data_IF_995568167121
#
_entry.id   IF_995568167121
#
_cell.length_a   1.000
_cell.length_b   1.000
_cell.length_c   1.000
_cell.angle_alpha   90.00
_cell.angle_beta   90.00
_cell.angle_gamma   90.00
#
_symmetry.space_group_name_H-M   'P 1'
#
loop_
_entity.id
_entity.type
_entity.pdbx_description
1 polymer ?
#
# COMPACT_ATOMS: atom_id res chain seq x y z
N UNK A 1 36.71 13.30 -11.08
CA UNK A 1 36.38 11.41 -11.18
C UNK A 1 36.78 11.11 -9.94
N UNK A 2 36.28 11.18 -8.97
CA UNK A 2 36.62 10.69 -7.30
C UNK A 2 36.66 8.82 -7.86
N UNK A 3 38.10 9.02 -7.23
CA UNK A 3 38.68 7.66 -6.61
C UNK A 3 38.14 6.33 -6.28
N UNK A 4 37.01 5.15 -6.73
CA UNK A 4 37.31 4.39 -5.37
C UNK A 4 37.89 4.18 -4.82
N UNK A 5 38.01 4.59 -3.61
CA UNK A 5 38.90 4.53 -2.72
C UNK A 5 38.28 2.98 -2.15
N UNK A 6 39.43 1.87 -2.40
CA UNK A 6 39.12 0.46 -1.51
C UNK A 6 38.89 0.44 -0.41
N UNK A 7 39.13 1.44 0.50
CA UNK A 7 38.70 1.29 1.67
C UNK A 7 37.17 1.70 1.55
N UNK A 8 36.34 2.11 0.78
CA UNK A 8 34.80 2.33 0.97
C UNK A 8 34.46 1.04 0.53
N UNK A 9 35.06 0.21 0.03
CA UNK A 9 34.11 -1.44 -0.61
C UNK A 9 34.40 -2.25 0.98
N UNK A 10 35.56 -1.97 1.36
CA UNK A 10 35.75 -3.35 2.83
C UNK A 10 34.78 -2.97 4.17
N UNK A 11 33.82 -1.52 4.23
CA UNK A 11 33.76 -0.86 4.96
C UNK A 11 32.14 -1.16 4.85
N UNK A 12 31.84 -1.39 2.85
CA UNK A 12 30.42 -1.83 3.16
C UNK A 12 29.86 -2.77 3.37
N UNK A 13 29.60 -2.64 4.42
CA UNK A 13 28.14 -3.77 5.10
C UNK A 13 27.36 -3.92 4.66
N UNK A 14 27.47 -4.42 3.44
CA UNK A 14 26.29 -4.70 2.55
C UNK A 14 25.12 -5.71 3.86
N UNK A 15 23.99 -5.60 3.73
CA UNK A 15 23.18 -6.82 4.86
C UNK A 15 22.91 -7.76 3.85
N UNK A 16 23.26 -8.97 4.83
CA UNK A 16 23.58 -10.48 3.81
C UNK A 16 21.86 -10.83 4.19
N UNK A 17 20.79 -11.21 3.49
CA UNK A 17 19.72 -11.17 3.85
C UNK A 17 19.54 -12.59 3.17
N UNK A 18 19.78 -13.19 4.55
CA UNK A 18 19.41 -14.55 4.35
C UNK A 18 18.31 -15.11 4.65
N UNK A 19 17.29 -15.28 3.58
CA UNK A 19 15.98 -15.90 3.42
C UNK A 19 15.83 -17.08 4.03
N UNK A 20 16.89 -18.10 4.75
CA UNK A 20 16.66 -19.28 5.64
C UNK A 20 15.86 -20.46 4.68
N UNK A 21 16.25 -19.74 3.80
CA UNK A 21 15.77 -21.20 2.46
C UNK A 21 17.28 -22.44 2.07
N UNK A 22 16.93 -23.18 1.70
CA UNK A 22 17.79 -24.17 1.16
C UNK A 22 17.68 -24.13 0.07
N UNK A 23 19.13 -23.30 -0.44
CA UNK A 23 19.05 -23.52 -2.39
C UNK A 23 19.44 -24.14 -3.20
N UNK A 24 20.29 -25.64 -2.05
CA UNK A 24 21.15 -26.29 -2.66
C UNK A 24 21.04 -27.40 -3.86
N UNK A 25 19.57 -27.65 -3.60
CA UNK A 25 18.78 -28.66 -4.68
C UNK A 25 18.22 -27.47 -5.87
N UNK A 26 18.17 -26.40 -5.68
CA UNK A 26 17.41 -25.59 -7.16
C UNK A 26 18.74 -24.98 -8.06
N UNK A 27 19.75 -25.13 -6.95
CA UNK A 27 21.04 -24.36 -7.38
C UNK A 27 21.69 -25.84 -8.19
N UNK A 28 21.75 -27.27 -7.79
CA UNK A 28 21.79 -28.23 -8.72
C UNK A 28 20.97 -28.70 -9.81
N UNK A 29 19.57 -28.47 -9.47
CA UNK A 29 18.90 -28.29 -10.96
C UNK A 29 18.98 -27.48 -11.82
N UNK A 30 19.47 -26.39 -11.32
CA UNK A 30 20.11 -25.28 -12.67
C UNK A 30 20.99 -25.84 -13.10
N UNK A 31 21.93 -26.57 -12.72
CA UNK A 31 23.36 -26.91 -13.56
C UNK A 31 23.05 -28.25 -14.30
N UNK A 32 21.87 -28.40 -13.84
CA UNK A 32 21.54 -30.30 -14.61
C UNK A 32 20.58 -29.91 -15.90
N UNK A 33 19.91 -28.53 -15.94
CA UNK A 33 19.23 -28.47 -16.78
C UNK A 33 19.42 -28.05 -18.34
N UNK A 34 20.48 -27.93 -18.72
CA UNK A 34 21.50 -27.71 -19.88
C UNK A 34 21.76 -29.02 -20.36
N UNK A 35 22.00 -29.94 -19.27
CA UNK A 35 22.26 -31.26 -19.68
C UNK A 35 20.70 -32.17 -20.16
N UNK A 36 19.66 -31.54 -19.05
CA UNK A 36 18.23 -32.58 -19.84
C UNK A 36 17.98 -32.09 -21.18
N UNK A 37 17.87 -30.59 -21.13
CA UNK A 37 18.11 -30.19 -22.67
C UNK A 37 18.68 -30.70 -23.65
N UNK A 38 20.33 -31.13 -23.65
CA UNK A 38 20.71 -31.86 -24.36
C UNK A 38 20.51 -32.72 -24.84
N UNK A 39 20.19 -33.88 -23.41
CA UNK A 39 20.00 -35.38 -23.32
C UNK A 39 18.09 -34.83 -23.95
N UNK A 40 17.51 -34.35 -24.47
CA UNK A 40 15.87 -34.47 -24.63
C UNK A 40 15.42 -35.14 -23.61
N UNK A 41 15.27 -35.22 -22.53
CA UNK A 41 14.97 -36.19 -21.20
C UNK A 41 13.52 -34.96 -21.20
N UNK A 42 12.48 -36.18 -20.39
CA UNK A 42 11.67 -35.42 -20.21
C UNK A 42 11.36 -34.03 -19.25
N UNK A 43 10.44 -33.16 -19.85
CA UNK A 43 9.92 -31.97 -18.73
C UNK A 43 10.33 -31.98 -17.07
N UNK A 44 11.05 -31.88 -16.27
CA UNK A 44 11.28 -31.44 -14.99
C UNK A 44 11.03 -30.11 -14.80
N UNK A 45 10.04 -29.96 -13.46
CA UNK A 45 9.34 -28.81 -13.20
C UNK A 45 10.70 -28.36 -11.86
N UNK A 46 11.04 -26.90 -12.75
CA UNK A 46 12.00 -26.33 -11.62
C UNK A 46 12.08 -26.40 -10.02
N UNK A 47 12.58 -26.97 -8.86
CA UNK A 47 12.64 -26.98 -7.90
C UNK A 47 12.33 -25.59 -7.12
N UNK A 48 11.48 -25.97 -5.68
CA UNK A 48 11.55 -24.65 -4.95
C UNK A 48 12.33 -24.72 -4.01
N UNK A 49 12.92 -23.18 -3.60
CA UNK A 49 13.75 -23.51 -2.42
C UNK A 49 13.38 -24.40 -0.94
N UNK A 50 13.80 -24.76 -0.23
CA UNK A 50 13.33 -25.76 0.86
C UNK A 50 13.38 -24.67 2.53
N UNK A 51 12.59 -24.29 2.68
CA UNK A 51 12.62 -23.50 4.01
C UNK A 51 13.05 -24.49 4.96
N UNK A 52 14.33 -23.82 5.74
CA UNK A 52 15.46 -25.08 6.40
C UNK A 52 14.94 -24.56 8.11
N UNK A 53 14.66 -23.44 8.15
CA UNK A 53 13.55 -23.18 9.45
C UNK A 53 12.35 -22.09 9.48
N UNK A 54 11.36 -22.42 10.38
CA UNK A 54 10.42 -22.34 10.78
C UNK A 54 10.51 -21.13 11.37
N UNK A 55 10.22 -20.00 11.24
CA UNK A 55 10.41 -18.76 12.40
C UNK A 55 9.59 -19.34 13.72
N UNK A 56 9.58 -19.36 14.63
CA UNK A 56 9.17 -19.60 16.12
C UNK A 56 7.99 -18.78 16.38
N UNK A 57 7.41 -18.02 15.06
CA UNK A 57 6.54 -16.87 15.26
C UNK A 57 5.11 -17.35 14.54
N UNK A 58 4.88 -18.71 14.26
CA UNK A 58 3.81 -19.07 14.21
C UNK A 58 3.44 -20.06 15.46
N UNK A 59 2.40 -19.69 16.03
CA UNK A 59 1.35 -20.61 17.52
C UNK A 59 2.35 -20.17 19.06
N UNK A 60 1.80 -18.47 19.11
CA UNK A 60 1.36 -18.65 20.36
C UNK A 60 1.14 -16.87 20.32
N UNK A 61 -0.47 -16.84 20.63
CA UNK A 61 -1.00 -15.49 20.70
C UNK A 61 -0.51 -15.13 22.13
N UNK A 62 0.90 -14.50 22.31
CA UNK A 62 0.93 -13.72 23.37
C UNK A 62 0.63 -12.77 24.06
N UNK A 63 -0.42 -12.35 24.30
CA UNK A 63 -1.33 -11.50 25.07
C UNK A 63 -0.10 -10.58 25.25
N UNK A 64 0.14 -9.34 24.58
CA UNK A 64 1.47 -8.26 24.76
C UNK A 64 0.55 -7.50 26.00
N UNK A 65 1.52 -7.02 26.65
CA UNK A 65 1.18 -6.18 28.14
C UNK A 65 0.60 -4.80 27.03
N UNK A 66 -0.84 -4.40 27.93
CA UNK A 66 -1.68 -3.55 27.62
C UNK A 66 -0.33 -2.14 27.88
N UNK A 67 0.27 -1.58 26.41
CA UNK A 67 0.85 -0.25 26.65
C UNK A 67 -0.30 0.71 27.18
N UNK A 68 -0.19 1.44 27.99
CA UNK A 68 -1.03 2.40 28.26
C UNK A 68 -1.71 2.93 27.21
N UNK A 69 -2.77 3.46 27.33
CA UNK A 69 -3.94 3.44 25.78
C UNK A 69 -3.49 5.31 26.22
N UNK A 70 -2.54 5.27 25.28
CA UNK A 70 -2.41 6.95 24.40
C UNK A 70 -3.87 6.50 23.74
N UNK A 71 -4.65 7.65 23.55
CA UNK A 71 -5.93 7.72 23.19
C UNK A 71 -5.92 7.42 21.77
N UNK A 72 -7.51 6.85 22.24
CA UNK A 72 -8.19 6.48 20.34
C UNK A 72 -8.42 7.10 19.67
N UNK A 73 -6.84 7.83 18.97
CA UNK A 73 -6.79 8.69 17.51
C UNK A 73 -5.92 7.56 16.63
N UNK A 74 -6.34 6.67 16.35
CA UNK A 74 -6.52 6.02 14.56
C UNK A 74 -6.37 7.27 13.76
N UNK A 75 -5.54 7.88 13.17
CA UNK A 75 -5.42 8.48 12.35
C UNK A 75 -6.06 8.39 10.61
N UNK A 76 -6.37 7.00 10.55
CA UNK A 76 -6.61 6.66 9.53
C UNK A 76 -7.77 6.78 9.01
N UNK A 77 -8.96 7.05 9.70
CA UNK A 77 -10.29 7.49 9.31
C UNK A 77 -11.04 8.41 10.00
N UNK A 78 -10.40 9.65 10.28
CA UNK A 78 -11.56 10.57 10.78
C UNK A 78 -12.43 11.87 9.97
N UNK A 79 -11.83 12.04 8.98
CA UNK A 79 -12.31 12.67 7.73
C UNK A 79 -13.85 11.36 7.36
N UNK A 80 -14.98 12.10 7.02
CA UNK A 80 -15.98 11.18 6.41
C UNK A 80 -15.67 11.81 5.48
N UNK A 81 -16.43 10.79 3.94
CA UNK A 81 -16.85 10.85 2.72
C UNK A 81 -17.62 12.60 2.44
N UNK A 82 -18.25 12.49 3.05
CA UNK A 82 -19.45 13.98 3.15
C UNK A 82 -18.55 14.99 3.67
N UNK A 83 -17.65 15.21 4.24
CA UNK A 83 -16.52 16.22 4.81
C UNK A 83 -15.65 16.35 3.84
N UNK A 84 -15.07 15.67 2.93
CA UNK A 84 -14.54 16.10 1.97
C UNK A 84 -15.39 16.31 0.22
N UNK A 85 -16.60 15.88 0.30
CA UNK A 85 -17.34 16.12 -0.90
C UNK A 85 -17.63 17.59 -0.13
N UNK A 86 -18.07 18.19 0.77
CA UNK A 86 -18.66 19.29 1.37
C UNK A 86 -17.64 20.49 0.85
N UNK A 87 -16.33 20.02 0.95
CA UNK A 87 -15.47 21.49 0.49
C UNK A 87 -14.89 20.94 -0.78
N UNK A 88 -15.11 19.73 -1.31
CA UNK A 88 -14.73 19.80 -2.82
C UNK A 88 -16.01 20.58 -3.83
N UNK A 89 -17.24 20.45 -3.71
CA UNK A 89 -18.38 20.63 -4.10
C UNK A 89 -18.72 22.12 -4.59
N UNK A 90 -18.49 21.59 -6.16
CA UNK A 90 -18.85 23.09 -6.90
C UNK A 90 -17.49 24.12 -7.11
N UNK A 91 -16.32 23.69 -6.61
CA UNK A 91 -15.13 24.60 -6.88
C UNK A 91 -13.85 23.56 -7.28
N UNK A 92 -13.19 24.60 -8.05
CA UNK A 92 -11.94 23.92 -8.49
C UNK A 92 -10.78 23.78 -7.51
N UNK A 93 -10.38 22.61 -7.67
CA UNK A 93 -9.37 22.83 -6.16
C UNK A 93 -8.06 21.71 -7.00
N UNK A 94 -7.09 22.24 -6.71
CA UNK A 94 -5.67 21.42 -6.77
C UNK A 94 -5.98 20.13 -5.52
N UNK A 95 -5.12 19.24 -5.55
CA UNK A 95 -4.49 18.54 -4.23
C UNK A 95 -4.25 19.35 -3.04
N UNK A 96 -3.52 20.30 -2.82
CA UNK A 96 -3.20 21.21 -1.77
C UNK A 96 -3.83 22.16 -1.60
N UNK A 97 -4.93 22.42 -2.56
CA UNK A 97 -5.81 23.59 -2.53
C UNK A 97 -7.44 22.87 -1.45
N UNK A 98 -7.33 21.62 -2.03
CA UNK A 98 -8.24 20.41 -0.88
C UNK A 98 -7.68 20.26 0.38
N UNK A 99 -6.11 20.44 0.88
CA UNK A 99 -5.62 20.02 2.04
C UNK A 99 -5.84 21.36 2.71
N UNK A 100 -5.55 22.31 2.26
CA UNK A 100 -5.73 24.01 2.83
C UNK A 100 -7.24 23.98 3.11
N UNK A 101 -8.06 23.77 2.19
CA UNK A 101 -9.23 24.00 2.69
C UNK A 101 -10.30 22.91 3.91
N UNK A 102 -9.32 21.97 3.78
CA UNK A 102 -9.72 20.74 4.83
C UNK A 102 -9.22 21.09 5.89
N UNK A 103 -8.14 21.61 6.09
CA UNK A 103 -7.42 22.17 7.46
C UNK A 103 -8.31 23.27 8.56
N UNK A 104 -8.78 24.08 7.15
CA UNK A 104 -9.47 25.14 7.15
C UNK A 104 -10.80 24.77 8.16
N UNK A 105 -11.55 23.83 7.80
CA UNK A 105 -13.08 23.67 7.93
C UNK A 105 -13.10 22.28 8.89
N UNK A 106 -12.12 21.88 9.01
CA UNK A 106 -12.21 20.15 10.36
C UNK A 106 -10.31 20.00 10.69
N UNK A 107 -10.44 20.86 11.54
CA UNK A 107 -8.93 21.18 12.34
C UNK A 107 -8.78 19.27 12.71
N UNK A 108 -7.44 19.17 12.51
CA UNK A 108 -7.34 17.48 13.14
C UNK A 108 -7.85 16.36 12.61
N UNK A 109 -8.44 16.30 11.06
CA UNK A 109 -8.56 15.64 10.33
C UNK A 109 -7.88 14.72 10.21
N UNK A 110 -6.32 14.61 10.18
CA UNK A 110 -5.62 14.01 10.34
C UNK A 110 -4.90 13.55 8.26
N UNK A 111 -5.63 14.22 7.51
CA UNK A 111 -5.31 13.39 6.19
C UNK A 111 -3.83 13.81 5.81
N UNK A 112 -2.96 12.84 5.29
CA UNK A 112 -1.70 13.21 4.14
C UNK A 112 -2.42 13.10 2.92
N UNK A 113 -1.52 14.25 2.45
CA UNK A 113 -1.70 14.06 0.43
C UNK A 113 -1.74 12.64 0.18
N UNK A 114 -1.36 11.59 0.73
CA UNK A 114 -1.11 10.23 -0.11
C UNK A 114 -2.62 9.37 0.27
N UNK A 115 -3.08 9.72 1.50
CA UNK A 115 -4.57 9.36 1.73
C UNK A 115 -5.45 10.39 0.67
N UNK A 116 -5.57 11.37 1.02
CA UNK A 116 -6.29 12.38 -0.07
C UNK A 116 -6.17 11.75 -1.35
N UNK A 117 -4.88 11.52 -2.02
CA UNK A 117 -4.58 10.97 -3.57
C UNK A 117 -5.37 9.72 -3.62
N UNK A 118 -5.77 8.42 -2.67
CA UNK A 118 -6.17 7.07 -2.62
C UNK A 118 -7.36 7.45 -2.46
N UNK A 119 -8.33 8.51 -1.58
CA UNK A 119 -9.37 8.95 -1.17
C UNK A 119 -9.79 9.35 -3.37
N UNK A 120 -9.08 10.13 -3.75
CA UNK A 120 -9.90 10.68 -5.00
C UNK A 120 -9.73 10.00 -6.14
N UNK A 121 -8.59 9.17 -6.18
CA UNK A 121 -9.02 7.39 -6.83
C UNK A 121 -10.19 7.03 -6.97
N UNK A 122 -10.71 6.76 -5.42
CA UNK A 122 -11.76 6.45 -5.16
C UNK A 122 -12.94 6.41 -5.22
N UNK A 123 -12.75 7.88 -5.45
CA UNK A 123 -14.16 8.83 -6.22
C UNK A 123 -14.04 8.74 -7.59
N UNK A 124 -13.00 9.24 -8.14
CA UNK A 124 -12.88 9.37 -9.80
C UNK A 124 -13.24 7.77 -10.71
N UNK A 125 -12.98 6.61 -9.46
CA UNK A 125 -13.69 5.56 -9.80
C UNK A 125 -14.64 5.19 -9.68
N UNK A 126 -15.73 5.75 -8.85
CA UNK A 126 -17.39 5.67 -8.43
C UNK A 126 -18.00 5.75 -9.00
N UNK A 127 -19.10 5.21 -9.95
CA UNK A 127 -20.41 5.48 -10.69
C UNK A 127 -21.25 6.29 -10.16
N UNK A 128 -20.91 6.44 -8.92
CA UNK A 128 -22.13 7.62 -8.18
C UNK A 128 -21.24 8.81 -7.84
N UNK A 129 -20.32 9.32 -8.82
CA UNK A 129 -19.61 10.65 -8.51
C UNK A 129 -19.80 11.39 -9.53
N UNK A 130 -19.96 11.91 -10.09
CA UNK A 130 -19.55 13.12 -11.11
C UNK A 130 -18.27 14.03 -10.92
N UNK A 131 -17.36 13.53 -11.35
CA UNK A 131 -15.59 14.18 -11.01
C UNK A 131 -15.36 14.56 -12.65
N UNK A 132 -14.53 15.65 -12.74
CA UNK A 132 -13.78 16.42 -13.94
C UNK A 132 -12.49 16.67 -13.40
N UNK A 133 -11.51 15.56 -14.13
CA UNK A 133 -10.03 16.53 -14.12
C UNK A 133 -9.86 17.05 -15.36
N UNK A 134 -8.96 18.77 -14.77
CA UNK A 134 -8.52 19.59 -15.22
C UNK A 134 -6.98 18.90 -15.93
N UNK A 135 -6.44 18.88 -17.24
CA UNK A 135 -5.39 18.78 -17.68
C UNK A 135 -4.44 19.59 -17.66
N UNK A 136 -4.41 20.57 -16.16
CA UNK A 136 -3.46 21.58 -16.23
C UNK A 136 -1.98 20.92 -15.93
N UNK A 137 -0.68 21.99 -16.08
CA UNK A 137 0.42 21.70 -15.64
C UNK A 137 0.19 21.32 -13.90
N UNK A 138 -0.70 21.76 -13.62
CA UNK A 138 -0.85 21.19 -12.08
C UNK A 138 -2.17 20.64 -11.97
N UNK A 139 -2.74 19.32 -11.92
CA UNK A 139 -4.52 18.74 -12.11
C UNK A 139 -5.18 19.35 -11.40
N UNK A 140 -6.32 20.24 -11.38
CA UNK A 140 -7.23 20.39 -10.92
C UNK A 140 -8.57 19.24 -11.26
N UNK A 141 -9.52 19.40 -10.22
CA UNK A 141 -10.64 18.36 -9.94
C UNK A 141 -12.00 19.95 -9.38
N UNK A 142 -13.04 19.40 -10.34
CA UNK A 142 -14.00 19.48 -9.79
C UNK A 142 -15.02 18.54 -10.20
N UNK A 143 -15.73 18.56 -9.02
CA UNK A 143 -16.88 17.88 -8.33
C UNK A 143 -18.37 18.50 -7.87
N UNK A 144 -18.95 17.87 -9.53
CA UNK A 144 -20.28 18.43 -9.78
C UNK A 144 -21.29 17.85 -9.25
N UNK A 145 -21.60 16.36 -8.95
CA UNK A 145 -22.85 15.94 -8.24
C UNK A 145 -21.95 14.55 -7.84
N UNK A 146 -22.74 14.21 -6.51
CA UNK A 146 -22.39 12.97 -5.55
C UNK A 146 -24.11 12.34 -5.24
N UNK A 147 -24.20 10.88 -5.68
CA UNK A 147 -25.40 10.64 -4.90
C UNK A 147 -25.49 9.84 -3.82
N UNK A 148 -26.69 9.81 -3.11
CA UNK A 148 -26.64 9.32 -1.49
C UNK A 148 -25.71 7.93 -2.00
N UNK A 149 -26.16 7.22 -2.10
CA UNK A 149 -25.66 5.31 -2.67
C UNK A 149 -23.82 5.83 -2.23
N UNK A 150 -23.47 6.57 -2.95
CA UNK A 150 -21.83 7.10 -2.56
C UNK A 150 -21.85 6.80 -1.18
N UNK A 151 -22.96 7.79 0.05
CA UNK A 151 -22.42 8.13 1.16
C UNK A 151 -22.80 6.47 1.39
N UNK A 152 -23.40 5.53 1.43
CA UNK A 152 -23.69 4.22 1.55
C UNK A 152 -22.42 3.46 1.51
N UNK A 153 -22.25 3.40 0.32
CA UNK A 153 -20.82 2.82 0.11
C UNK A 153 -19.86 3.15 1.15
N UNK A 154 -19.40 4.17 1.24
CA UNK A 154 -18.29 5.13 1.94
C UNK A 154 -18.39 4.06 3.34
N UNK A 155 -19.75 4.46 3.68
CA UNK A 155 -20.05 3.60 5.05
C UNK A 155 -19.53 2.27 5.44
N UNK A 156 -20.30 1.48 4.57
CA UNK A 156 -19.63 -0.07 4.46
C UNK A 156 -18.26 -0.13 4.23
N UNK A 157 -17.65 0.77 2.86
CA UNK A 157 -16.85 0.28 3.07
C UNK A 157 -15.41 0.88 4.60
N UNK A 158 -15.99 1.85 5.54
CA UNK A 158 -15.22 2.32 6.43
C UNK A 158 -15.35 1.07 7.30
N UNK A 159 -16.56 0.22 7.67
CA UNK A 159 -16.67 -0.79 8.36
C UNK A 159 -16.13 -2.21 7.86
N UNK A 160 -15.97 -2.13 6.82
CA UNK A 160 -14.77 -3.33 6.01
C UNK A 160 -13.72 -3.03 7.02
N UNK A 161 -12.88 -2.22 6.18
CA UNK A 161 -11.54 -1.54 6.80
C UNK A 161 -11.28 -2.14 8.51
N UNK A 162 -12.26 -1.55 9.15
CA UNK A 162 -12.06 -1.59 10.70
C UNK A 162 -12.17 -3.17 10.84
N UNK A 163 -12.83 -3.77 10.70
CA UNK A 163 -13.29 -5.60 10.34
C UNK A 163 -11.56 -6.21 10.17
N UNK A 164 -10.93 -5.56 9.14
CA UNK A 164 -9.84 -6.25 8.93
C UNK A 164 -10.05 -7.14 7.69
N UNK A 165 -11.63 -7.87 7.19
CA UNK A 165 -11.79 -8.74 6.04
C UNK A 165 -11.00 -8.54 4.82
N UNK A 166 -9.60 -8.79 4.32
CA UNK A 166 -8.91 -9.11 2.90
C UNK A 166 -9.99 -9.89 2.15
N UNK A 167 -10.72 -9.17 1.99
CA UNK A 167 -11.13 -9.98 0.17
C UNK A 167 -9.82 -10.15 -0.58
N UNK A 168 -9.87 -11.09 -0.44
CA UNK A 168 -8.68 -12.12 -1.24
C UNK A 168 -9.57 -12.68 -3.02
N UNK A 169 -9.21 -11.86 -4.06
CA UNK A 169 -9.33 -12.09 -5.25
C UNK A 169 -8.33 -12.16 -6.33
#
# INVERSE_FOLDING_TARGET
MEINNCNSFINDSRPVIDDKCDHSLCIIDSWDAAARARCRAPYTPPLKPRKVVIPPSKVTKVKRPKVVKKSDTSSALRLKASELVAVMIGKNLTYTGILTALEKSYPGHGITLRMLQMRMIGLMKSPHVEITRHEKPVPEFTLHSVSDRFYVDSKLRAKKRAKGDSDEN
#
